data_IF_269429326966
#
_entry.id   IF_269429326966
#
_cell.length_a   1.000
_cell.length_b   1.000
_cell.length_c   1.000
_cell.angle_alpha   90.00
_cell.angle_beta   90.00
_cell.angle_gamma   90.00
#
_symmetry.space_group_name_H-M   'P 1'
#
loop_
_entity.id
_entity.type
_entity.pdbx_description
1 polymer ?
#
# COMPACT_ATOMS: atom_id res chain seq x y z
N UNK A 1 -5.37 -21.43 -3.51
CA UNK A 1 -5.70 -20.98 -2.45
C UNK A 1 -5.48 -19.41 -2.19
N UNK A 2 -7.13 -18.86 -1.83
CA UNK A 2 -7.26 -17.56 -1.70
C UNK A 2 -6.60 -16.66 -0.65
N UNK A 3 -5.19 -16.85 -0.80
CA UNK A 3 -4.62 -15.74 0.07
C UNK A 3 -5.07 -14.31 0.50
N UNK A 4 -5.76 -13.59 -0.16
CA UNK A 4 -6.37 -12.43 0.12
C UNK A 4 -7.61 -12.47 0.60
N UNK A 5 -8.54 -13.37 1.15
CA UNK A 5 -9.41 -13.81 2.10
C UNK A 5 -8.54 -14.17 2.65
N UNK A 6 -7.41 -14.97 3.07
CA UNK A 6 -7.28 -15.83 4.33
C UNK A 6 -6.80 -14.53 4.70
N UNK A 7 -5.67 -13.45 3.98
CA UNK A 7 -5.24 -12.56 4.72
C UNK A 7 -5.93 -11.37 5.17
N UNK A 8 -7.33 -10.59 4.93
CA UNK A 8 -7.92 -10.39 5.05
C UNK A 8 -8.91 -10.51 6.61
N UNK A 9 -9.05 -11.94 6.30
CA UNK A 9 -9.65 -12.75 7.88
C UNK A 9 -8.79 -12.70 8.91
N UNK A 10 -7.03 -12.63 8.95
CA UNK A 10 -6.20 -12.66 9.69
C UNK A 10 -6.15 -11.05 10.46
N UNK A 11 -5.71 -9.94 9.15
CA UNK A 11 -6.28 -8.76 10.14
C UNK A 11 -7.49 -8.30 10.82
N UNK A 12 -8.36 -8.69 10.51
CA UNK A 12 -9.84 -8.80 11.23
C UNK A 12 -9.65 -9.32 12.28
N UNK A 13 -9.24 -10.53 12.66
CA UNK A 13 -9.16 -10.84 13.98
C UNK A 13 -7.41 -10.46 14.67
N UNK A 14 -7.17 -9.96 14.27
CA UNK A 14 -5.71 -9.22 14.40
C UNK A 14 -4.81 -10.50 15.13
N UNK A 15 -4.76 -11.17 13.92
CA UNK A 15 -3.71 -12.51 14.03
C UNK A 15 -2.51 -11.97 13.23
N UNK A 16 -1.60 -10.78 13.53
CA UNK A 16 -0.25 -10.44 12.88
C UNK A 16 0.43 -11.53 12.57
N UNK A 17 1.03 -12.20 13.30
CA UNK A 17 2.32 -13.45 13.33
C UNK A 17 1.57 -14.80 12.02
N UNK A 18 0.33 -14.82 12.24
CA UNK A 18 0.09 -15.91 11.20
C UNK A 18 -0.14 -15.11 9.73
N UNK A 19 -0.31 -13.97 9.81
CA UNK A 19 -0.51 -12.61 8.67
C UNK A 19 0.75 -12.64 8.31
N UNK A 20 1.77 -12.22 8.82
CA UNK A 20 3.43 -12.90 8.67
C UNK A 20 3.69 -13.84 7.77
N UNK A 21 3.53 -14.60 8.63
CA UNK A 21 3.75 -16.24 7.84
C UNK A 21 2.84 -16.64 6.85
N UNK A 22 1.99 -16.46 6.68
CA UNK A 22 1.17 -16.74 5.55
C UNK A 22 1.77 -15.46 4.34
N UNK A 23 2.10 -14.54 4.34
CA UNK A 23 2.40 -13.42 3.27
C UNK A 23 4.26 -13.46 2.86
N UNK A 24 4.60 -14.04 4.01
CA UNK A 24 6.37 -15.27 3.72
C UNK A 24 6.14 -15.81 2.91
N UNK A 25 5.10 -17.13 3.11
CA UNK A 25 4.95 -18.20 2.41
C UNK A 25 4.47 -18.14 0.81
N UNK A 26 3.20 -17.06 0.92
CA UNK A 26 2.56 -16.85 -0.23
C UNK A 26 3.78 -16.32 -1.40
N UNK A 27 4.86 -15.36 -1.00
CA UNK A 27 5.84 -14.51 -2.05
C UNK A 27 6.55 -15.62 -2.18
N UNK A 28 6.95 -16.86 -1.57
CA UNK A 28 8.10 -17.94 -2.11
C UNK A 28 7.06 -18.69 -3.17
N UNK A 29 5.89 -18.66 -3.51
CA UNK A 29 5.48 -19.87 -4.29
C UNK A 29 6.03 -19.45 -5.71
N UNK A 30 5.53 -20.44 -6.84
CA UNK A 30 5.99 -20.07 -8.24
C UNK A 30 4.79 -19.18 -8.67
N UNK A 31 3.84 -19.04 -8.38
CA UNK A 31 2.61 -18.08 -8.85
C UNK A 31 2.38 -16.83 -8.50
N UNK A 32 3.81 -16.47 -7.62
CA UNK A 32 3.88 -14.98 -6.82
C UNK A 32 3.20 -13.41 -7.51
N UNK A 33 2.60 -13.08 -7.69
CA UNK A 33 1.95 -11.77 -8.06
C UNK A 33 2.48 -10.77 -7.53
N UNK A 34 2.39 -9.47 -8.41
CA UNK A 34 2.89 -8.48 -8.08
C UNK A 34 1.65 -7.56 -6.80
N UNK A 35 0.54 -8.24 -6.50
CA UNK A 35 -0.54 -7.96 -5.41
C UNK A 35 0.17 -8.68 -4.28
N UNK A 36 1.03 -10.05 -4.25
CA UNK A 36 1.39 -10.62 -3.36
C UNK A 36 2.39 -10.15 -2.22
N UNK A 37 3.20 -9.24 -3.29
CA UNK A 37 4.23 -8.25 -2.43
C UNK A 37 4.02 -6.99 -2.06
N UNK A 38 2.79 -6.21 -2.85
CA UNK A 38 2.29 -5.33 -2.44
C UNK A 38 1.48 -5.05 -1.38
N UNK A 39 0.85 -6.50 -0.80
CA UNK A 39 0.29 -7.13 0.44
C UNK A 39 1.20 -7.34 1.45
N UNK A 40 2.26 -8.08 1.06
CA UNK A 40 3.27 -8.60 2.18
C UNK A 40 4.31 -7.24 2.19
N UNK A 41 4.26 -5.58 1.79
CA UNK A 41 4.97 -4.83 2.03
C UNK A 41 4.03 -4.09 3.11
N UNK A 42 2.91 -3.87 2.49
CA UNK A 42 1.78 -3.34 3.23
C UNK A 42 1.86 -3.91 4.95
N UNK A 43 1.85 -5.39 5.05
CA UNK A 43 2.01 -6.33 6.25
C UNK A 43 2.96 -6.05 7.23
N UNK A 44 4.17 -5.35 6.80
CA UNK A 44 5.57 -5.44 7.28
C UNK A 44 5.50 -4.07 7.43
N UNK A 45 4.99 -3.53 6.96
CA UNK A 45 4.70 -1.56 7.12
C UNK A 45 3.54 -1.73 8.58
N UNK A 46 2.56 -1.86 8.57
CA UNK A 46 1.16 -2.30 9.55
C UNK A 46 2.04 -2.67 10.53
N UNK A 47 2.12 -3.73 10.93
CA UNK A 47 3.00 -4.39 12.08
C UNK A 47 3.71 -3.68 13.09
N UNK A 48 4.51 -2.88 13.28
CA UNK A 48 5.30 -1.99 13.80
C UNK A 48 4.14 -0.85 14.28
N UNK A 49 3.27 -0.07 13.43
CA UNK A 49 2.09 0.72 13.93
C UNK A 49 1.00 0.06 14.65
N UNK A 50 0.85 -1.18 14.66
CA UNK A 50 -0.50 -1.77 15.51
C UNK A 50 0.05 -1.32 16.76
N UNK A 51 -1.16 -0.96 17.99
CA UNK A 51 -1.24 -0.54 18.64
C UNK A 51 -0.80 -1.47 19.95
N UNK A 52 -1.40 -2.91 19.44
CA UNK A 52 -1.30 -4.15 20.28
C UNK A 52 -0.26 -4.90 19.87
N UNK A 53 0.83 -4.24 19.20
CA UNK A 53 2.35 -4.78 18.84
C UNK A 53 3.50 -4.37 19.67
N UNK A 54 4.00 -4.98 20.52
CA UNK A 54 4.70 -4.42 21.07
C UNK A 54 5.97 -3.93 20.33
N UNK A 55 6.39 -2.70 19.90
CA UNK A 55 7.13 -2.01 18.95
C UNK A 55 9.04 -2.85 19.03
N UNK A 56 9.24 -2.88 20.59
CA UNK A 56 10.22 -3.10 20.35
C UNK A 56 10.43 -4.44 20.32
N UNK A 57 9.44 -5.49 20.78
CA UNK A 57 9.35 -7.00 20.34
C UNK A 57 9.52 -7.30 19.28
N UNK A 58 9.85 -9.19 19.56
CA UNK A 58 10.35 -10.13 18.35
C UNK A 58 9.70 -9.55 16.98
N UNK A 59 8.69 -9.31 16.84
CA UNK A 59 7.48 -9.58 15.62
C UNK A 59 7.75 -8.18 14.85
N UNK A 60 7.39 -6.82 15.55
CA UNK A 60 7.98 -5.48 14.62
C UNK A 60 9.49 -5.73 14.37
N UNK A 61 10.51 -6.40 15.25
CA UNK A 61 11.88 -6.09 14.39
C UNK A 61 11.86 -7.52 13.30
N UNK A 62 11.25 -8.27 13.55
CA UNK A 62 11.65 -9.25 12.33
C UNK A 62 10.73 -8.44 11.19
N UNK A 63 9.22 -7.54 11.04
CA UNK A 63 8.58 -7.33 10.43
C UNK A 63 9.75 -6.03 9.76
N UNK A 64 10.32 -5.11 10.28
CA UNK A 64 11.22 -4.30 9.90
C UNK A 64 12.78 -4.54 9.15
N UNK A 65 13.11 -5.59 9.92
CA UNK A 65 14.26 -6.66 9.45
C UNK A 65 14.09 -7.25 8.09
N UNK A 66 12.98 -7.36 7.92
CA UNK A 66 12.22 -8.24 6.25
C UNK A 66 12.04 -7.39 5.28
N UNK A 67 11.43 -5.76 5.57
CA UNK A 67 10.48 -5.19 4.59
C UNK A 67 11.82 -4.88 3.38
N UNK A 68 13.13 -4.09 3.93
CA UNK A 68 13.82 -3.41 2.96
C UNK A 68 14.31 -4.78 1.88
N UNK A 69 14.88 -6.38 2.21
CA UNK A 69 15.19 -7.71 1.82
C UNK A 69 13.57 -7.52 0.91
N UNK A 70 12.41 -7.11 1.28
CA UNK A 70 11.21 -8.21 0.44
C UNK A 70 10.91 -6.35 -0.88
N UNK A 71 10.90 -5.04 -0.52
CA UNK A 71 10.85 -4.77 -1.55
C UNK A 71 12.24 -4.54 -2.48
N UNK A 72 13.15 -4.92 -2.31
CA UNK A 72 14.64 -4.98 -3.46
C UNK A 72 14.37 -6.20 -3.93
N UNK A 73 13.70 -7.30 -3.31
CA UNK A 73 13.42 -8.40 -3.96
C UNK A 73 11.81 -8.10 -5.56
N UNK A 74 11.24 -7.50 -4.71
CA UNK A 74 10.07 -6.91 -5.51
C UNK A 74 10.49 -5.89 -6.69
N UNK A 75 11.40 -5.43 -6.29
CA UNK A 75 11.64 -4.10 -6.84
C UNK A 75 12.46 -4.73 -8.34
N UNK A 76 13.54 -5.81 -7.94
CA UNK A 76 14.08 -6.48 -9.10
C UNK A 76 13.25 -7.25 -9.99
N UNK A 77 12.09 -7.86 -9.85
CA UNK A 77 11.29 -8.11 -10.64
C UNK A 77 10.13 -7.13 -10.95
N UNK A 78 9.80 -6.33 -10.53
CA UNK A 78 8.98 -5.93 -11.28
C UNK A 78 9.04 -4.23 -11.08
N UNK A 79 10.37 -3.54 -11.67
CA UNK A 79 10.59 -2.08 -11.70
C UNK A 79 10.16 -1.57 -12.71
N UNK A 80 9.64 -1.96 -14.17
CA UNK A 80 8.99 -1.45 -14.51
C UNK A 80 7.00 -1.59 -15.00
N UNK A 81 6.58 -2.48 -13.59
CA UNK A 81 5.39 -2.84 -13.36
C UNK A 81 4.62 -1.33 -12.01
N UNK A 82 3.94 -0.54 -13.09
CA UNK A 82 3.03 0.35 -12.94
C UNK A 82 2.32 0.49 -11.37
N UNK A 83 1.62 -0.68 -10.96
CA UNK A 83 0.76 -1.16 -9.71
C UNK A 83 2.17 -1.19 -8.63
N UNK A 84 3.24 -1.82 -9.20
CA UNK A 84 3.79 -1.94 -8.12
C UNK A 84 4.61 -0.37 -7.76
N UNK A 85 5.00 0.19 -8.80
CA UNK A 85 5.53 1.63 -8.69
C UNK A 85 4.56 2.60 -7.95
N UNK A 86 3.32 2.10 -7.90
CA UNK A 86 2.44 2.69 -7.49
C UNK A 86 2.26 2.68 -5.78
N UNK A 87 2.07 1.30 -5.90
CA UNK A 87 1.55 0.64 -4.25
C UNK A 87 2.65 1.08 -3.54
N UNK A 88 4.15 0.49 -4.46
CA UNK A 88 5.19 0.51 -3.08
C UNK A 88 5.75 1.99 -2.79
N UNK A 89 5.48 3.22 -3.47
CA UNK A 89 5.37 4.45 -3.57
C UNK A 89 4.68 5.16 -2.11
N UNK A 90 3.31 4.46 -2.73
CA UNK A 90 2.49 5.42 -1.44
C UNK A 90 2.53 4.40 -0.41
N UNK A 91 3.02 3.54 -0.29
CA UNK A 91 3.34 2.49 1.50
C UNK A 91 4.49 3.47 1.50
N UNK A 92 5.62 3.80 0.82
CA UNK A 92 6.64 4.17 1.21
C UNK A 92 6.57 5.96 1.48
N UNK A 93 5.40 6.43 1.29
CA UNK A 93 5.07 7.95 2.05
C UNK A 93 4.58 8.06 3.31
N UNK A 94 4.72 6.65 3.59
CA UNK A 94 4.49 6.76 5.20
C UNK A 94 5.65 6.48 6.13
N UNK A 95 6.45 5.76 5.05
CA UNK A 95 7.33 5.49 6.32
C UNK A 95 8.84 5.08 5.46
N UNK A 96 9.31 5.74 4.70
CA UNK A 96 10.32 6.23 3.73
C UNK A 96 11.71 5.17 4.31
N UNK A 97 11.53 5.79 5.87
CA UNK A 97 12.95 5.08 6.21
C UNK A 97 12.92 3.33 6.48
N UNK A 98 11.83 2.53 6.68
CA UNK A 98 11.88 1.53 6.15
C UNK A 98 11.89 0.98 5.15
N UNK A 99 11.88 1.39 3.75
CA UNK A 99 11.97 1.51 2.52
C UNK A 99 13.76 2.02 2.48
N UNK A 100 14.37 2.60 2.90
CA UNK A 100 15.66 3.06 2.52
C UNK A 100 15.76 4.07 1.41
N UNK A 101 14.59 4.31 1.15
CA UNK A 101 14.55 5.36 0.51
C UNK A 101 14.19 7.22 0.34
N UNK A 102 14.54 7.68 -0.03
CA UNK A 102 13.92 9.43 0.88
C UNK A 102 12.11 9.38 0.08
N UNK A 103 11.47 10.02 0.68
CA UNK A 103 10.41 10.55 0.16
C UNK A 103 9.65 10.88 -1.24
N UNK A 104 10.89 11.70 -1.89
CA UNK A 104 11.12 12.34 -3.21
C UNK A 104 11.01 11.17 -3.92
N UNK A 105 11.78 10.16 -3.39
CA UNK A 105 11.77 8.74 -4.09
C UNK A 105 10.88 7.90 -4.46
N UNK A 106 9.99 7.97 -3.16
CA UNK A 106 8.52 7.38 -3.08
C UNK A 106 7.53 8.36 -3.59
N UNK A 107 7.71 9.35 -4.14
CA UNK A 107 6.81 10.23 -5.05
C UNK A 107 7.15 9.99 -6.42
N UNK A 108 8.29 9.91 -6.99
CA UNK A 108 8.80 9.30 -8.23
C UNK A 108 8.34 8.41 -8.23
N UNK A 109 7.97 7.26 -7.61
CA UNK A 109 7.87 5.89 -7.71
C UNK A 109 6.14 5.95 -8.31
N UNK A 110 5.72 6.95 -7.16
CA UNK A 110 4.18 7.07 -8.10
C UNK A 110 4.12 7.33 -9.03
N UNK A 111 4.68 8.55 -9.64
CA UNK A 111 4.79 9.70 -10.63
C UNK A 111 5.20 8.61 -11.75
N UNK A 112 5.81 7.98 -11.93
CA UNK A 112 6.55 7.09 -13.07
C UNK A 112 5.03 5.96 -13.49
N UNK A 113 4.57 5.69 -12.10
CA UNK A 113 3.53 4.39 -12.51
C UNK A 113 2.40 5.52 -13.18
N UNK A 114 2.03 6.90 -12.91
CA UNK A 114 0.87 7.99 -13.73
C UNK A 114 1.47 7.88 -14.84
N UNK A 115 2.83 8.51 -15.07
CA UNK A 115 3.34 8.63 -16.81
C UNK A 115 3.20 7.26 -16.92
N UNK A 116 3.16 5.56 -16.72
CA UNK A 116 3.32 4.90 -17.77
C UNK A 116 1.72 4.57 -17.65
N UNK A 117 0.64 4.64 -17.11
CA UNK A 117 -1.05 4.75 -17.21
C UNK A 117 -1.30 5.53 -16.61
N UNK A 118 -1.67 6.76 -17.11
CA UNK A 118 -1.67 8.03 -17.35
C UNK A 118 -4.09 7.98 -17.35
N UNK A 119 -4.79 6.70 -17.55
CA UNK A 119 -6.01 6.66 -17.28
C UNK A 119 -6.09 6.05 -16.68
N UNK A 120 -5.52 5.85 -15.56
CA UNK A 120 -5.91 4.64 -13.96
C UNK A 120 -5.90 6.30 -13.46
N UNK A 121 -7.10 6.78 -12.93
CA UNK A 121 -7.33 7.96 -11.92
C UNK A 121 -6.75 7.52 -10.46
N UNK A 122 -6.48 6.26 -10.30
CA UNK A 122 -6.19 6.73 -8.89
C UNK A 122 -4.57 6.77 -8.72
N UNK A 123 -3.61 6.56 -10.28
CA UNK A 123 -2.36 7.54 -10.01
C UNK A 123 -2.39 8.66 -10.33
N UNK A 124 -3.20 9.12 -10.62
CA UNK A 124 -3.25 11.11 -10.87
C UNK A 124 -3.18 11.51 -8.55
N UNK A 125 -3.40 10.60 -7.75
CA UNK A 125 -2.84 10.95 -6.73
C UNK A 125 -1.43 11.34 -6.77
N UNK A 126 -0.70 10.57 -7.44
CA UNK A 126 0.97 11.35 -7.47
C UNK A 126 0.86 12.51 -7.60
N UNK A 127 0.27 13.12 -8.63
CA UNK A 127 0.28 14.32 -8.92
C UNK A 127 -0.37 15.51 -8.12
N UNK A 128 -0.90 15.19 -6.88
CA UNK A 128 -1.58 15.85 -5.76
C UNK A 128 -1.24 15.89 -4.28
N UNK A 129 -0.17 14.65 -4.22
CA UNK A 129 0.29 13.57 -2.82
C UNK A 129 1.69 14.76 -2.58
N UNK A 130 2.67 14.97 -3.84
CA UNK A 130 3.42 15.98 -3.52
C UNK A 130 3.72 17.48 -3.08
N UNK A 131 2.16 17.82 -2.56
CA UNK A 131 2.23 18.59 -2.12
C UNK A 131 2.15 18.57 -0.10
N UNK A 132 2.94 18.55 0.67
CA UNK A 132 3.27 18.54 1.48
C UNK A 132 2.51 19.24 2.46
N UNK A 133 1.53 18.11 3.18
CA UNK A 133 0.66 18.95 4.55
C UNK A 133 -0.14 19.96 4.73
N UNK A 134 -0.33 20.25 3.34
CA UNK A 134 -1.84 20.96 3.31
C UNK A 134 -2.45 19.94 3.16
N UNK A 135 -3.61 19.61 3.38
CA UNK A 135 -5.33 19.50 2.77
C UNK A 135 -5.68 20.31 1.77
N UNK A 136 -4.71 19.97 1.35
CA UNK A 136 -4.88 20.93 0.01
C UNK A 136 -6.38 20.37 -0.70
N UNK A 137 -7.30 21.40 -1.11
CA UNK A 137 -8.63 20.99 -1.74
C UNK A 137 -8.59 20.28 -3.22
N UNK A 138 -6.85 20.27 -3.53
CA UNK A 138 -6.93 19.52 -5.53
C UNK A 138 -6.50 17.93 -4.09
N UNK A 139 -6.31 17.65 -3.36
CA UNK A 139 -5.93 16.16 -2.68
C UNK A 139 -7.24 15.49 -2.22
N UNK A 140 -7.95 16.56 -1.45
CA UNK A 140 -9.86 16.25 -1.50
C UNK A 140 -10.36 15.94 -2.15
N UNK A 141 -10.46 16.78 -3.63
CA UNK A 141 -11.16 16.70 -4.72
C UNK A 141 -10.69 15.05 -5.67
N UNK A 142 -9.36 14.96 -5.85
CA UNK A 142 -9.05 13.73 -6.17
C UNK A 142 -9.43 12.53 -5.56
N UNK A 143 -9.49 12.75 -4.07
CA UNK A 143 -10.10 11.51 -3.72
C UNK A 143 -11.61 10.87 -4.07
N UNK A 144 -12.49 12.14 -3.70
CA UNK A 144 -14.05 12.25 -4.62
C UNK A 144 -13.74 11.94 -5.97
N UNK A 145 -13.12 11.95 -6.84
CA UNK A 145 -12.84 11.97 -7.76
C UNK A 145 -12.78 10.11 -7.76
N UNK A 146 -11.87 9.98 -7.20
CA UNK A 146 -11.48 8.05 -7.35
C UNK A 146 -12.53 8.08 -6.82
N UNK A 147 -13.39 7.87 -5.58
CA UNK A 147 -14.46 7.45 -4.79
C UNK A 147 -15.58 7.48 -5.34
N UNK A 148 -16.12 8.08 -6.48
CA UNK A 148 -17.29 8.49 -6.85
C UNK A 148 -17.24 7.22 -8.62
N UNK A 149 -15.60 7.19 -8.76
CA UNK A 149 -15.55 5.79 -10.12
C UNK A 149 -15.41 4.60 -9.59
N UNK A 150 -16.28 4.01 -9.72
CA UNK A 150 -16.90 1.87 -9.88
C UNK A 150 -15.89 1.62 -10.13
N UNK A 151 -15.65 1.88 -11.06
CA UNK A 151 -13.93 0.85 -12.05
C UNK A 151 -12.91 1.48 -11.15
N UNK A 152 -12.31 2.63 -10.95
CA UNK A 152 -11.26 2.69 -10.08
C UNK A 152 -11.52 2.33 -8.44
N UNK A 153 -12.39 1.94 -7.80
CA UNK A 153 -13.04 1.80 -6.48
C UNK A 153 -12.93 0.16 -6.93
N UNK A 154 -13.59 -0.48 -7.73
CA UNK A 154 -13.21 -2.09 -8.09
C UNK A 154 -11.41 -2.61 -8.38
N UNK A 155 -10.69 -1.45 -8.66
CA UNK A 155 -9.27 -1.75 -9.47
C UNK A 155 -8.91 -1.65 -7.65
N UNK A 156 -8.93 -1.29 -7.11
CA UNK A 156 -8.35 -0.82 -5.40
C UNK A 156 -8.49 -1.98 -4.90
N UNK A 157 -10.21 -2.54 -4.90
CA UNK A 157 -10.53 -3.46 -4.12
C UNK A 157 -10.06 -4.76 -4.27
N UNK A 158 -9.93 -5.25 -6.30
CA UNK A 158 -8.49 -6.24 -6.06
C UNK A 158 -7.59 -6.40 -5.39
N UNK A 159 -6.89 -5.43 -5.02
CA UNK A 159 -5.27 -5.62 -4.47
C UNK A 159 -5.67 -6.10 -3.00
N UNK A 160 -6.82 -6.82 -2.78
CA UNK A 160 -6.84 -7.25 -1.39
C UNK A 160 -6.91 -6.50 -0.20
N UNK A 161 -6.41 -6.84 0.71
CA UNK A 161 -6.34 -5.94 2.17
C UNK A 161 -5.77 -4.41 2.45
N UNK A 162 -4.45 -4.91 1.57
CA UNK A 162 -4.24 -2.86 1.13
C UNK A 162 -4.81 -1.69 0.48
N UNK A 163 -5.81 -2.71 -0.41
CA UNK A 163 -6.63 -1.99 -1.42
C UNK A 163 -7.80 -1.59 -0.32
N UNK A 164 -7.93 -2.59 0.34
CA UNK A 164 -9.45 -2.34 1.59
C UNK A 164 -8.99 -0.97 2.50
N UNK A 165 -7.55 -1.22 3.18
CA UNK A 165 -7.11 -0.31 3.76
C UNK A 165 -6.86 0.95 3.21
N UNK A 166 -6.53 1.47 1.85
CA UNK A 166 -6.44 2.55 1.07
C UNK A 166 -7.67 3.37 1.32
N UNK A 167 -9.02 2.45 0.69
CA UNK A 167 -10.67 2.94 0.85
C UNK A 167 -11.02 3.42 2.13
N UNK A 168 -10.64 2.50 3.52
CA UNK A 168 -11.00 2.87 4.69
C UNK A 168 -10.35 4.47 4.94
N UNK A 169 -9.12 4.50 4.40
CA UNK A 169 -8.78 6.40 4.88
C UNK A 169 -9.19 7.03 3.74
N UNK A 170 -10.24 6.96 2.71
CA UNK A 170 -10.69 7.63 2.04
C UNK A 170 -11.77 8.74 1.86
N UNK A 171 -12.40 7.31 2.93
CA UNK A 171 -14.00 7.53 3.28
C UNK A 171 -14.16 8.54 4.41
N UNK A 172 -13.56 9.48 4.98
CA UNK A 172 -13.71 10.40 5.61
C UNK A 172 -13.63 11.86 4.83
N UNK A 173 -13.07 11.70 3.55
CA UNK A 173 -13.08 12.95 2.43
C UNK A 173 -13.97 12.86 1.84
N UNK A 174 -15.15 11.89 1.77
CA UNK A 174 -16.24 11.67 0.86
C UNK A 174 -17.29 12.29 2.14
N UNK A 175 -17.20 12.17 3.54
CA UNK A 175 -18.46 12.92 4.15
C UNK A 175 -18.67 13.92 4.34
N UNK A 176 -17.11 15.21 3.88
CA UNK A 176 -17.04 16.69 4.08
C UNK A 176 -17.71 17.51 3.25
N UNK A 177 -18.43 16.89 2.63
CA UNK A 177 -18.71 17.43 0.98
C UNK A 177 -20.61 17.75 1.25
N UNK A 178 -21.17 18.12 2.22
CA UNK A 178 -22.43 18.22 2.29
C UNK A 178 -22.92 19.11 3.82
N UNK A 179 -22.21 20.08 3.19
CA UNK A 179 -22.85 21.47 3.96
C UNK A 179 -23.57 22.53 3.52
#
# INVERSE_FOLDING_TARGET
MNWKKELGNLLETKNWQEALDLMANVVKSDDTSVDAYINYLYILEAIPLEPEVDYLGEMARRANDALFGVYEEARSKYSDNPDFLFWSGWLATWCEWLFKIDLRDAELLMLKAYVMCPENKLFELAMVSNRKYTRDEAYEDCIREIMSDKDTVNYIEKRGPVGEYMLYLFRPHCQNGVS
#
